data_IF_758800556919
#
_entry.id   IF_758800556919
#
_cell.length_a   1.000
_cell.length_b   1.000
_cell.length_c   1.000
_cell.angle_alpha   90.00
_cell.angle_beta   90.00
_cell.angle_gamma   90.00
#
_symmetry.space_group_name_H-M   'P 1'
#
loop_
_entity.id
_entity.type
_entity.pdbx_description
1 polymer ?
#
# COMPACT_ATOMS: atom_id res chain seq x y z
N UNK A 1 37.63 0.44 40.17
CA UNK A 1 36.29 0.25 39.60
C UNK A 1 35.65 0.78 39.20
N UNK A 2 35.88 0.57 37.63
CA UNK A 2 35.27 0.73 36.42
C UNK A 2 33.85 -0.26 36.30
N UNK A 3 32.62 -0.18 36.46
CA UNK A 3 31.71 -0.78 35.34
C UNK A 3 31.90 0.09 34.05
N UNK A 4 32.08 -0.12 32.64
CA UNK A 4 31.64 -0.16 31.88
C UNK A 4 30.08 -0.46 31.86
N UNK A 5 29.42 -0.22 31.18
CA UNK A 5 27.74 -0.77 31.06
C UNK A 5 28.06 -0.61 29.34
N UNK A 6 27.70 -1.48 28.83
CA UNK A 6 27.61 -2.22 27.37
C UNK A 6 26.17 -1.84 27.22
N UNK A 7 26.09 -1.04 26.30
CA UNK A 7 24.42 -0.56 25.66
C UNK A 7 24.45 -1.40 24.62
N UNK A 8 23.93 -2.42 24.59
CA UNK A 8 23.33 -3.56 23.50
C UNK A 8 22.56 -3.22 22.43
N UNK A 9 22.68 -2.29 21.47
CA UNK A 9 21.95 -1.84 20.42
C UNK A 9 21.25 -3.01 20.26
N UNK A 10 20.12 -3.18 20.24
CA UNK A 10 18.64 -3.74 19.50
C UNK A 10 18.47 -3.69 18.52
N UNK A 11 19.44 -3.67 16.81
CA UNK A 11 18.58 -3.14 15.71
C UNK A 11 17.88 -4.13 15.13
N UNK A 12 16.66 -3.83 15.18
CA UNK A 12 15.98 -4.73 14.54
C UNK A 12 15.09 -3.52 13.39
N UNK A 13 15.92 -3.82 12.39
CA UNK A 13 15.24 -3.02 11.21
C UNK A 13 13.89 -3.47 10.39
N UNK A 14 12.41 -3.16 11.17
CA UNK A 14 11.22 -3.32 10.69
C UNK A 14 10.99 -2.23 9.23
N UNK A 15 11.39 -2.91 7.94
CA UNK A 15 11.08 -2.38 6.74
C UNK A 15 9.65 -2.48 6.37
N UNK A 16 9.25 -1.24 5.50
CA UNK A 16 8.06 -1.31 5.34
C UNK A 16 8.00 -1.07 4.11
N UNK A 17 7.30 -2.24 3.29
CA UNK A 17 6.73 -2.28 2.01
C UNK A 17 5.48 -0.93 1.64
N UNK A 18 5.51 0.15 0.49
CA UNK A 18 4.29 0.60 0.36
C UNK A 18 4.41 0.68 -1.42
N UNK A 19 4.22 -0.78 -1.83
CA UNK A 19 3.50 -0.73 -3.07
C UNK A 19 2.31 -1.42 -2.92
N UNK A 20 1.60 -0.36 -3.79
CA UNK A 20 -0.32 -0.35 -3.59
C UNK A 20 -0.73 0.08 -2.68
N UNK A 21 -1.28 1.68 -2.95
CA UNK A 21 -1.84 2.52 -2.25
C UNK A 21 -3.09 1.43 -1.61
N UNK A 22 -3.26 0.49 -0.72
CA UNK A 22 -3.63 0.13 0.67
C UNK A 22 -2.71 0.14 1.66
N UNK A 23 -2.71 1.40 1.89
CA UNK A 23 -1.81 1.64 3.51
C UNK A 23 -2.13 0.56 4.31
N UNK A 24 -1.12 -0.65 3.91
CA UNK A 24 -1.36 -1.92 5.20
C UNK A 24 0.06 -0.71 5.73
N UNK A 25 -0.36 -0.45 6.70
CA UNK A 25 0.57 0.03 8.17
C UNK A 25 0.79 -1.27 8.82
N UNK A 26 2.38 -1.41 8.45
CA UNK A 26 3.03 -2.58 9.17
C UNK A 26 2.70 -2.01 10.54
N UNK A 27 2.39 -2.09 11.58
CA UNK A 27 2.44 -1.77 12.93
C UNK A 27 3.83 -2.28 13.22
N UNK A 28 4.98 -1.54 13.85
CA UNK A 28 6.02 -2.21 14.37
C UNK A 28 5.53 -2.74 16.20
N UNK A 29 5.33 -4.41 15.68
CA UNK A 29 5.11 -4.72 17.26
C UNK A 29 6.11 -4.88 18.02
N UNK A 30 6.45 -4.06 18.81
CA UNK A 30 7.46 -4.41 19.62
C UNK A 30 6.96 -5.50 20.31
N UNK A 31 8.09 -6.60 20.52
CA UNK A 31 7.72 -8.28 21.01
C UNK A 31 8.02 -7.91 22.53
N UNK A 32 6.28 -7.74 22.74
CA UNK A 32 6.04 -7.81 24.20
C UNK A 32 5.08 -9.23 24.28
N UNK A 33 4.77 -10.18 24.87
CA UNK A 33 4.73 -11.06 25.19
C UNK A 33 3.32 -11.33 25.19
N UNK A 34 2.49 -12.13 23.89
CA UNK A 34 0.87 -12.55 23.73
C UNK A 34 -0.25 -11.82 24.59
N UNK A 35 -1.28 -11.38 23.43
CA UNK A 35 -2.86 -11.24 23.82
C UNK A 35 -2.93 -10.05 24.42
N UNK A 36 -2.05 -8.97 23.15
CA UNK A 36 -2.90 -7.86 22.68
C UNK A 36 -3.38 -7.44 21.68
N UNK A 37 -4.68 -7.22 21.59
CA UNK A 37 -5.59 -6.50 19.60
C UNK A 37 -4.75 -5.51 20.22
N UNK A 38 -3.84 -4.97 18.81
CA UNK A 38 -3.54 -3.94 18.43
C UNK A 38 -3.80 -3.36 17.04
N UNK A 39 -4.59 -1.77 17.97
CA UNK A 39 -5.19 -0.67 17.21
C UNK A 39 -4.41 -0.16 16.84
N UNK A 40 -4.29 0.49 15.80
CA UNK A 40 -3.66 1.51 14.87
C UNK A 40 -4.21 2.24 14.00
N UNK A 41 -4.18 3.69 14.01
CA UNK A 41 -4.76 4.69 12.90
C UNK A 41 -3.43 5.08 12.22
N UNK A 42 -3.99 5.83 11.48
CA UNK A 42 -2.85 6.92 10.03
C UNK A 42 -4.02 7.26 9.40
N UNK A 43 -3.38 8.63 8.76
CA UNK A 43 -3.46 9.32 7.83
C UNK A 43 -2.65 10.06 7.31
N UNK A 44 -2.59 10.25 5.99
CA UNK A 44 -2.05 11.02 4.87
C UNK A 44 -2.94 12.39 4.10
N UNK A 45 -1.77 13.46 3.88
CA UNK A 45 -2.72 14.34 2.76
C UNK A 45 -1.46 14.09 1.32
N UNK A 46 -1.71 13.88 0.35
CA UNK A 46 -1.09 13.36 -0.37
C UNK A 46 -1.11 14.42 -1.81
N UNK A 47 -0.06 14.61 -2.91
CA UNK A 47 -0.27 15.86 -3.91
C UNK A 47 -1.12 15.60 -5.31
N UNK A 48 -1.39 13.63 -5.04
CA UNK A 48 -2.41 13.00 -6.00
C UNK A 48 -2.47 11.50 -5.40
N UNK A 49 -3.68 11.04 -5.75
CA UNK A 49 -4.04 9.41 -5.02
C UNK A 49 -3.75 8.58 -6.27
N UNK A 50 -2.30 7.92 -6.06
CA UNK A 50 -1.80 6.94 -7.21
C UNK A 50 -2.19 5.56 -6.82
N UNK A 51 -2.97 4.84 -7.87
CA UNK A 51 -3.50 3.20 -7.23
C UNK A 51 -2.90 2.43 -8.48
N UNK A 52 -1.90 1.23 -8.29
CA UNK A 52 -1.08 0.99 -9.35
C UNK A 52 -1.16 1.52 -10.73
N UNK A 53 -0.13 2.79 -10.16
CA UNK A 53 0.54 3.77 -11.27
C UNK A 53 -0.85 4.81 -12.23
N UNK A 54 -2.01 4.99 -11.63
CA UNK A 54 -3.47 5.30 -11.89
C UNK A 54 -3.68 6.13 -10.93
N UNK A 55 -3.96 7.97 -11.44
CA UNK A 55 -4.19 8.52 -10.94
C UNK A 55 -5.81 8.47 -10.13
N UNK A 56 -6.25 8.52 -8.94
CA UNK A 56 -7.50 8.07 -8.42
C UNK A 56 -8.46 9.62 -8.31
N UNK A 57 -7.56 10.66 -8.48
CA UNK A 57 -8.56 12.19 -8.38
C UNK A 57 -7.65 13.21 -9.00
N UNK A 58 -7.81 12.75 -10.40
CA UNK A 58 -7.05 13.41 -11.44
C UNK A 58 -6.17 14.62 -11.16
N UNK A 59 -4.83 13.91 -10.62
CA UNK A 59 -4.26 14.45 -10.48
C UNK A 59 -3.67 16.32 -9.40
N UNK A 60 -5.16 15.79 -8.60
CA UNK A 60 -4.80 16.22 -7.34
C UNK A 60 -5.28 16.06 -5.92
N UNK A 61 -4.83 16.96 -4.75
CA UNK A 61 -4.73 16.49 -3.73
C UNK A 61 -5.70 15.34 -2.73
N UNK A 62 -5.14 14.51 -2.16
CA UNK A 62 -6.30 13.80 -1.76
C UNK A 62 -6.14 13.70 0.45
N UNK A 63 -6.67 13.18 0.90
CA UNK A 63 -6.72 13.11 2.03
C UNK A 63 -7.58 11.40 2.68
N UNK A 64 -6.61 10.72 3.11
CA UNK A 64 -7.00 9.88 3.57
C UNK A 64 -6.48 9.49 5.07
N UNK A 65 -7.81 8.41 5.52
CA UNK A 65 -7.16 7.79 6.88
C UNK A 65 -7.32 6.48 7.13
N UNK A 66 -7.10 5.46 8.10
CA UNK A 66 -7.30 4.13 8.08
C UNK A 66 -7.44 3.97 9.43
N UNK A 67 -7.86 2.80 9.83
CA UNK A 67 -7.63 2.08 10.93
C UNK A 67 -7.53 0.75 11.07
N UNK A 68 -6.34 0.11 11.55
CA UNK A 68 -5.66 -1.27 12.13
C UNK A 68 -5.98 -2.01 12.62
N UNK A 69 -6.41 -3.27 12.62
CA UNK A 69 -6.62 -4.08 13.90
C UNK A 69 -6.02 -5.45 13.89
N UNK A 70 -5.19 -5.81 14.47
CA UNK A 70 -3.88 -7.14 14.36
C UNK A 70 -4.64 -7.64 15.95
N UNK A 71 -4.32 -9.37 15.52
CA UNK A 71 -4.06 -10.24 16.53
C UNK A 71 -3.53 -11.82 16.02
N UNK A 72 -2.36 -11.67 16.74
CA UNK A 72 -1.25 -12.90 16.44
C UNK A 72 -1.29 -12.29 15.05
N UNK A 73 -1.17 -13.21 14.42
CA UNK A 73 -1.29 -13.26 12.63
C UNK A 73 -2.28 -12.97 11.53
N UNK A 74 -3.43 -12.70 12.22
CA UNK A 74 -4.75 -12.21 11.90
C UNK A 74 -4.70 -10.68 11.92
N UNK A 75 -5.22 -9.95 10.65
CA UNK A 75 -5.28 -8.45 10.38
C UNK A 75 -7.20 -8.15 9.64
N UNK A 76 -7.23 -7.09 9.92
CA UNK A 76 -8.29 -6.31 9.49
C UNK A 76 -8.74 -5.05 9.73
N UNK A 77 -9.07 -4.38 8.51
CA UNK A 77 -9.17 -3.01 8.92
C UNK A 77 -9.82 -2.30 7.59
N UNK A 78 -10.39 -0.84 7.84
CA UNK A 78 -10.69 0.15 6.87
C UNK A 78 -10.14 1.12 6.39
N UNK A 79 -9.87 1.77 5.44
CA UNK A 79 -9.67 3.14 4.87
C UNK A 79 -10.63 3.22 4.28
N UNK A 80 -10.16 4.80 4.36
CA UNK A 80 -11.08 6.05 3.02
C UNK A 80 -10.11 6.99 2.32
N UNK A 81 -10.22 6.78 1.32
CA UNK A 81 -10.31 8.51 0.45
C UNK A 81 -11.16 9.44 -0.28
N UNK A 82 -10.57 10.20 -0.42
CA UNK A 82 -11.55 11.41 -1.50
C UNK A 82 -11.19 10.67 -3.05
N UNK A 83 -11.59 10.98 -3.75
CA UNK A 83 -11.57 10.28 -5.38
C UNK A 83 -12.16 10.99 -6.20
N UNK A 84 -11.30 11.59 -7.65
CA UNK A 84 -12.31 12.57 -8.55
C UNK A 84 -12.15 11.37 -9.83
N UNK A 85 -12.96 11.01 -10.50
CA UNK A 85 -12.81 10.38 -11.83
C UNK A 85 -13.51 11.55 -12.76
N UNK A 86 -13.96 12.26 -12.36
CA UNK A 86 -14.32 13.65 -13.16
C UNK A 86 -16.05 13.00 -13.89
N UNK A 87 -16.84 12.50 -12.12
CA UNK A 87 -18.06 12.45 -12.23
C UNK A 87 -18.24 12.29 -10.94
N UNK A 88 -19.34 12.03 -10.31
CA UNK A 88 -20.34 12.09 -9.38
C UNK A 88 -19.70 11.63 -7.90
N UNK A 89 -18.46 10.18 -8.16
CA UNK A 89 -17.94 9.35 -7.34
C UNK A 89 -17.00 10.77 -6.53
N UNK A 90 -16.76 10.65 -5.28
CA UNK A 90 -16.16 11.49 -4.52
C UNK A 90 -15.59 11.15 -3.57
N UNK A 91 -15.71 9.46 -2.34
CA UNK A 91 -14.77 9.19 -2.02
C UNK A 91 -14.70 6.99 -1.93
N UNK A 92 -13.59 6.54 -1.58
CA UNK A 92 -13.07 5.19 -1.67
C UNK A 92 -12.92 4.91 -0.37
N UNK A 93 -13.66 3.88 0.08
CA UNK A 93 -13.40 3.44 1.26
C UNK A 93 -13.50 1.45 1.09
N UNK A 94 -12.05 0.97 1.85
CA UNK A 94 -11.68 -0.25 1.67
C UNK A 94 -12.00 -0.86 3.21
N UNK A 95 -12.33 -1.85 2.81
CA UNK A 95 -12.69 -2.85 3.90
C UNK A 95 -12.19 -4.11 3.33
N UNK A 96 -10.96 -4.33 4.73
CA UNK A 96 -9.92 -5.64 4.80
C UNK A 96 -9.81 -6.43 5.45
N UNK A 97 -9.39 -7.69 5.16
CA UNK A 97 -8.76 -8.63 6.27
C UNK A 97 -7.85 -9.95 5.37
N UNK A 98 -7.31 -9.97 6.74
CA UNK A 98 -6.00 -11.56 5.98
C UNK A 98 -5.47 -12.23 7.23
N UNK A 99 -4.18 -13.04 6.94
CA UNK A 99 -3.42 -13.81 7.44
C UNK A 99 -2.14 -13.67 7.06
N UNK A 100 -1.49 -13.22 7.65
CA UNK A 100 -0.11 -12.71 8.03
C UNK A 100 1.10 -13.50 8.83
N UNK A 101 1.26 -14.85 8.67
CA UNK A 101 2.37 -15.53 9.45
C UNK A 101 3.90 -15.19 8.58
N UNK A 102 4.41 -15.71 9.70
CA UNK A 102 5.93 -15.08 9.30
C UNK A 102 6.23 -17.38 9.51
N UNK A 103 6.70 -17.33 8.27
CA UNK A 103 7.31 -19.08 8.12
C UNK A 103 8.70 -19.09 7.57
N UNK A 104 9.81 -19.59 8.27
CA UNK A 104 10.84 -19.96 7.43
C UNK A 104 11.57 -18.54 7.21
N UNK A 105 11.41 -17.31 7.69
CA UNK A 105 11.52 -15.82 7.22
C UNK A 105 11.17 -15.09 6.03
N UNK A 106 9.70 -16.02 5.99
CA UNK A 106 9.12 -15.45 4.69
C UNK A 106 8.17 -14.55 5.71
N UNK A 107 7.23 -13.69 5.42
CA UNK A 107 6.36 -13.06 5.67
C UNK A 107 5.34 -13.08 4.51
N UNK A 108 3.95 -14.09 4.40
CA UNK A 108 3.15 -14.36 3.95
C UNK A 108 1.90 -13.41 4.32
N UNK A 109 1.15 -13.23 3.31
CA UNK A 109 0.37 -12.53 3.90
C UNK A 109 -1.19 -13.00 2.38
N UNK A 110 -2.00 -13.26 3.25
CA UNK A 110 -2.89 -13.93 2.26
C UNK A 110 -4.91 -13.61 3.04
N UNK A 111 -5.25 -12.54 2.09
CA UNK A 111 -6.44 -11.82 2.59
C UNK A 111 -7.24 -11.75 1.15
N UNK A 112 -8.29 -10.26 1.96
CA UNK A 112 -9.46 -9.86 0.61
C UNK A 112 -9.41 -8.39 1.06
N UNK A 113 -9.85 -7.54 0.01
CA UNK A 113 -10.23 -6.06 -0.20
C UNK A 113 -11.79 -5.87 -0.34
N UNK A 114 -12.48 -5.41 -0.11
CA UNK A 114 -13.62 -4.83 -0.70
C UNK A 114 -13.37 -3.29 -1.07
N UNK A 115 -13.54 -2.92 -2.12
CA UNK A 115 -13.44 -1.63 -2.73
C UNK A 115 -15.03 -1.24 -2.79
N UNK A 116 -14.97 -0.24 -2.14
CA UNK A 116 -16.52 0.72 -2.10
C UNK A 116 -16.96 1.92 -2.54
N UNK A 117 -17.12 2.16 -3.19
CA UNK A 117 -17.03 4.02 -3.96
C UNK A 117 -18.61 5.02 -3.70
N UNK A 118 -18.38 5.68 -3.17
CA UNK A 118 -19.70 6.82 -2.76
C UNK A 118 -19.65 7.85 -3.98
N UNK A 119 -21.11 8.08 -4.45
CA UNK A 119 -21.67 9.09 -4.89
C UNK A 119 -21.37 8.56 -6.76
N UNK A 120 -21.21 6.84 -6.79
CA UNK A 120 -21.03 6.51 -7.99
C UNK A 120 -22.14 6.68 -8.94
N UNK A 121 -21.70 6.85 -10.58
CA UNK A 121 -23.18 7.22 -11.36
C UNK A 121 -24.26 5.50 -11.24
N UNK A 122 -25.16 6.01 -11.54
CA UNK A 122 -26.23 4.82 -11.63
C UNK A 122 -25.39 3.95 -13.04
N UNK A 123 -25.16 2.68 -12.34
CA UNK A 123 -24.92 2.16 -13.89
C UNK A 123 -23.34 2.06 -13.68
N UNK A 124 -22.53 2.34 -13.06
CA UNK A 124 -21.28 2.73 -13.07
C UNK A 124 -20.39 1.44 -12.45
N UNK A 125 -21.22 0.77 -11.41
CA UNK A 125 -20.45 0.07 -10.77
C UNK A 125 -19.07 -0.19 -10.50
N UNK A 126 -18.40 0.40 -9.39
CA UNK A 126 -17.07 0.92 -9.19
C UNK A 126 -16.49 -0.05 -7.75
N UNK A 127 -17.56 -0.83 -7.11
CA UNK A 127 -17.48 -1.50 -6.20
C UNK A 127 -17.07 -3.01 -6.60
N UNK A 128 -16.22 -3.42 -6.06
CA UNK A 128 -15.27 -4.53 -6.73
C UNK A 128 -14.43 -5.28 -5.10
N UNK A 129 -14.30 -6.22 -5.21
CA UNK A 129 -13.63 -7.31 -4.36
C UNK A 129 -12.11 -7.90 -4.85
N UNK A 130 -11.37 -7.81 -3.78
CA UNK A 130 -10.05 -8.46 -4.67
C UNK A 130 -9.35 -9.33 -3.53
N UNK A 131 -9.16 -10.84 -3.76
CA UNK A 131 -8.14 -11.88 -3.26
C UNK A 131 -6.80 -11.33 -3.23
N UNK A 132 -6.00 -11.19 -2.32
CA UNK A 132 -4.65 -11.17 -2.16
C UNK A 132 -3.89 -12.54 -1.62
N UNK A 133 -2.68 -12.38 -1.95
CA UNK A 133 -1.66 -13.34 -1.89
C UNK A 133 -0.38 -12.35 -2.10
N UNK A 134 0.18 -12.53 -0.85
CA UNK A 134 1.43 -11.99 -0.95
C UNK A 134 2.88 -12.43 -0.24
N UNK A 135 4.29 -12.46 -0.42
CA UNK A 135 5.08 -13.24 0.35
C UNK A 135 6.43 -11.97 -0.28
N UNK A 136 6.91 -11.81 1.52
CA UNK A 136 8.23 -11.00 1.42
C UNK A 136 9.49 -11.92 2.42
N UNK A 137 10.15 -10.73 2.09
CA UNK A 137 12.17 -11.73 2.95
C UNK A 137 12.91 -10.49 2.80
N UNK A 138 14.15 -10.10 3.71
CA UNK A 138 14.78 -9.44 4.10
C UNK A 138 16.24 -10.59 3.57
N UNK A 139 16.65 -9.90 2.38
CA UNK A 139 17.85 -10.64 1.94
C UNK A 139 19.20 -9.35 2.59
N UNK A 140 19.44 -9.48 3.46
CA UNK A 140 20.98 -8.60 4.08
C UNK A 140 19.71 -7.48 4.44
N UNK A 141 20.89 -6.08 3.55
CA UNK A 141 19.62 -4.87 4.08
C UNK A 141 18.21 -4.90 3.09
N UNK A 142 18.09 -5.71 2.27
CA UNK A 142 17.05 -5.29 1.10
C UNK A 142 16.02 -6.10 1.79
N UNK A 143 14.59 -5.33 1.60
CA UNK A 143 13.53 -6.34 1.63
C UNK A 143 13.17 -6.95 0.53
N UNK A 144 12.54 -7.78 0.28
CA UNK A 144 12.56 -8.42 -1.51
C UNK A 144 10.59 -8.74 -0.90
N UNK A 145 9.81 -8.61 -2.22
CA UNK A 145 8.54 -9.03 -2.03
C UNK A 145 7.95 -9.17 -3.56
N UNK A 146 7.11 -9.97 -3.29
CA UNK A 146 5.44 -9.98 -4.40
C UNK A 146 4.73 -10.36 -4.13
N UNK A 147 3.47 -9.92 -4.94
CA UNK A 147 1.86 -9.85 -4.48
C UNK A 147 1.18 -10.37 -5.46
N UNK A 148 0.04 -10.64 -5.59
CA UNK A 148 -0.62 -10.85 -6.66
C UNK A 148 -2.08 -10.96 -6.50
N UNK A 149 -2.98 -10.14 -6.81
CA UNK A 149 -4.41 -10.02 -6.80
C UNK A 149 -5.09 -10.08 -7.76
N UNK A 150 -6.17 -11.28 -7.13
CA UNK A 150 -7.31 -11.22 -8.28
C UNK A 150 -8.69 -11.14 -7.99
N UNK A 151 -9.63 -10.38 -9.00
CA UNK A 151 -10.91 -10.07 -8.66
C UNK A 151 -11.46 -10.54 -9.82
N UNK A 152 -12.76 -11.22 -9.22
CA UNK A 152 -14.05 -12.13 -10.29
C UNK A 152 -14.73 -10.82 -11.15
N UNK A 153 -14.67 -9.75 -11.18
CA UNK A 153 -16.07 -8.62 -11.25
C UNK A 153 -14.69 -7.03 -10.75
N UNK A 154 -13.79 -6.61 -11.63
CA UNK A 154 -13.40 -5.70 -11.68
C UNK A 154 -13.90 -4.24 -11.78
N UNK A 155 -13.33 -3.33 -11.40
CA UNK A 155 -13.89 -1.60 -11.60
C UNK A 155 -14.41 -1.05 -13.17
N UNK A 156 -15.82 -1.13 -12.70
CA UNK A 156 -16.67 -0.67 -14.14
C UNK A 156 -17.53 -1.41 -14.87
N UNK A 157 -18.29 -1.07 -15.19
CA UNK A 157 -19.72 -1.68 -15.56
C UNK A 157 -18.96 -2.91 -16.83
N UNK A 158 -17.90 -3.39 -17.08
CA UNK A 158 -17.23 -4.53 -18.05
C UNK A 158 -17.23 -5.31 -17.60
N UNK A 159 -17.75 -6.32 -15.54
CA UNK A 159 -17.87 -6.98 -15.52
C UNK A 159 -16.50 -8.06 -15.47
N UNK A 160 -15.72 -7.68 -16.04
CA UNK A 160 -14.23 -8.49 -16.22
C UNK A 160 -13.24 -9.18 -15.51
N UNK A 161 -13.04 -10.04 -15.61
CA UNK A 161 -12.20 -10.60 -14.39
C UNK A 161 -10.20 -9.71 -14.57
N UNK A 162 -9.93 -9.04 -13.44
CA UNK A 162 -8.53 -8.89 -13.20
C UNK A 162 -7.69 -9.68 -12.40
N UNK A 163 -6.62 -9.70 -12.74
CA UNK A 163 -5.11 -9.99 -12.13
C UNK A 163 -4.07 -8.92 -11.95
N UNK A 164 -3.77 -8.76 -10.85
CA UNK A 164 -2.33 -7.54 -10.63
C UNK A 164 -1.13 -8.67 -10.50
N UNK A 165 -0.13 -8.48 -11.08
CA UNK A 165 0.49 -9.11 -10.07
C UNK A 165 2.28 -8.22 -9.98
N UNK A 166 2.90 -7.88 -8.86
CA UNK A 166 3.81 -6.61 -8.56
C UNK A 166 5.29 -7.92 -7.89
N UNK A 167 6.13 -7.02 -8.19
CA UNK A 167 7.22 -6.98 -7.79
C UNK A 167 8.05 -6.27 -6.92
N UNK A 168 8.41 -5.95 -5.99
CA UNK A 168 8.66 -4.42 -4.85
C UNK A 168 10.30 -5.12 -4.54
N UNK A 169 11.12 -3.74 -3.89
CA UNK A 169 12.07 -4.05 -2.67
C UNK A 169 11.95 -2.42 -2.14
N UNK A 170 13.03 -2.92 -0.98
CA UNK A 170 13.09 -1.67 -0.10
C UNK A 170 14.42 -1.91 0.53
N UNK A 171 15.03 -0.73 0.94
CA UNK A 171 16.11 -0.70 1.31
C UNK A 171 16.14 1.02 2.25
N UNK A 172 16.84 0.16 3.59
CA UNK A 172 17.46 1.39 4.22
C UNK A 172 18.43 1.99 4.52
N UNK A 173 18.93 3.08 3.09
CA UNK A 173 20.56 3.44 3.22
C UNK A 173 20.81 4.13 4.34
N UNK A 174 20.02 4.73 5.62
CA UNK A 174 20.45 5.41 6.34
C UNK A 174 18.95 5.70 7.42
N UNK A 175 19.75 6.24 8.42
CA UNK A 175 18.79 5.96 9.67
C UNK A 175 17.66 7.05 9.16
N UNK A 176 16.43 6.91 9.24
CA UNK A 176 15.10 7.77 9.05
C UNK A 176 14.77 7.57 7.22
N UNK A 177 15.82 7.06 6.65
CA UNK A 177 15.82 6.71 5.22
C UNK A 177 15.33 5.71 4.57
N UNK A 178 14.02 5.33 3.93
CA UNK A 178 13.70 4.72 3.31
C UNK A 178 13.83 4.57 1.73
N UNK A 179 13.92 3.78 0.82
CA UNK A 179 14.19 3.93 -0.54
C UNK A 179 14.05 2.45 -0.97
N UNK A 180 12.78 2.39 -2.11
CA UNK A 180 11.53 1.50 -2.09
C UNK A 180 11.17 2.29 -4.04
N UNK A 181 10.76 0.74 -4.20
CA UNK A 181 10.21 0.42 -5.42
C UNK A 181 9.56 -0.89 -6.11
N UNK A 182 8.66 -0.59 -7.07
CA UNK A 182 7.85 -1.64 -7.88
C UNK A 182 7.76 -1.50 -9.00
N UNK A 183 7.59 -2.68 -9.69
CA UNK A 183 7.17 -2.97 -11.00
C UNK A 183 5.73 -3.87 -10.86
N UNK A 184 4.92 -3.41 -11.35
CA UNK A 184 3.59 -4.80 -11.62
C UNK A 184 3.25 -4.79 -12.44
N UNK A 185 2.16 -5.38 -13.09
CA UNK A 185 1.55 -5.78 -14.40
C UNK A 185 0.08 -5.91 -14.08
N UNK A 186 -1.08 -5.16 -14.23
CA UNK A 186 -2.55 -5.57 -14.59
C UNK A 186 -2.98 -5.87 -15.90
N UNK A 187 -3.83 -7.16 -15.51
CA UNK A 187 -4.50 -8.14 -16.62
C UNK A 187 -5.60 -7.71 -15.88
N UNK A 188 -6.62 -6.98 -17.13
CA UNK A 188 -8.09 -6.84 -17.46
C UNK A 188 -8.65 -6.99 -18.58
N UNK A 189 -8.53 -6.90 -19.28
CA UNK A 189 -8.80 -7.76 -20.85
C UNK A 189 -7.35 -6.99 -22.38
N UNK A 190 -7.39 -7.73 -23.21
CA UNK A 190 -6.41 -7.57 -24.16
C UNK A 190 -6.11 -6.15 -24.81
N UNK A 191 -6.58 -5.17 -24.49
CA UNK A 191 -7.14 -3.78 -24.97
C UNK A 191 -7.01 -2.85 -23.15
N UNK A 192 -6.64 -3.15 -22.39
CA UNK A 192 -6.85 -2.50 -21.18
C UNK A 192 -5.53 -2.98 -20.13
N UNK A 193 -5.32 -3.84 -20.68
CA UNK A 193 -3.46 -4.55 -19.88
C UNK A 193 -2.80 -3.37 -19.74
N UNK A 194 -2.18 -3.21 -18.95
CA UNK A 194 -0.94 -2.03 -18.60
C UNK A 194 0.09 -2.73 -17.30
N UNK A 195 1.61 -2.13 -17.67
CA UNK A 195 2.56 -2.15 -16.93
C UNK A 195 2.73 -0.97 -16.06
N UNK A 196 3.08 -1.13 -14.63
CA UNK A 196 3.40 0.38 -14.17
C UNK A 196 4.55 0.20 -13.14
N UNK A 197 5.17 1.36 -12.63
CA UNK A 197 6.65 1.32 -11.84
C UNK A 197 6.58 2.56 -11.19
N UNK A 198 7.37 2.78 -9.73
CA UNK A 198 7.26 3.25 -9.34
C UNK A 198 8.90 3.11 -8.52
N UNK A 199 9.46 4.69 -8.00
CA UNK A 199 10.63 4.68 -7.18
C UNK A 199 10.39 5.94 -5.75
N UNK A 200 10.32 5.61 -5.01
CA UNK A 200 10.56 6.75 -4.22
C UNK A 200 11.52 6.78 -2.72
N UNK A 201 11.51 7.85 -2.39
CA UNK A 201 12.18 8.11 -0.84
C UNK A 201 10.98 8.50 -0.20
N UNK A 202 11.23 7.84 1.49
CA UNK A 202 10.51 7.87 2.61
C UNK A 202 11.68 8.41 3.60
N UNK A 203 10.90 9.83 4.19
CA UNK A 203 12.43 10.26 5.06
C UNK A 203 11.21 10.28 6.51
N UNK A 204 11.56 9.46 8.04
CA UNK A 204 10.94 9.77 9.24
C UNK A 204 11.25 11.50 9.96
N UNK A 205 10.31 11.80 9.77
CA UNK A 205 10.49 13.37 10.22
C UNK A 205 10.81 13.37 11.79
N UNK A 206 9.25 12.23 12.67
CA UNK A 206 9.59 12.08 13.70
C UNK A 206 9.11 10.25 13.52
N UNK A 207 8.79 9.71 14.83
CA UNK A 207 8.34 8.50 15.07
C UNK A 207 7.16 8.30 14.37
N UNK A 208 5.92 9.19 14.44
CA UNK A 208 5.06 9.05 13.92
C UNK A 208 4.48 9.97 12.32
N UNK A 209 5.60 11.07 12.13
CA UNK A 209 5.32 11.24 10.60
C UNK A 209 6.50 11.18 9.95
N UNK A 210 6.39 10.96 8.17
CA UNK A 210 6.68 10.49 7.51
C UNK A 210 6.13 11.20 5.88
N UNK A 211 7.40 11.59 5.72
CA UNK A 211 7.54 12.42 3.74
C UNK A 211 7.46 11.31 3.01
N UNK A 212 6.78 11.08 1.88
CA UNK A 212 7.36 10.40 1.06
C UNK A 212 7.37 11.12 0.08
N UNK A 213 8.32 11.02 -1.07
CA UNK A 213 7.89 11.51 -2.65
C UNK A 213 8.58 10.59 -3.36
N UNK A 214 7.87 10.18 -4.41
CA UNK A 214 7.41 9.44 -5.15
C UNK A 214 7.30 8.96 -6.48
N UNK A 215 7.76 8.93 -7.21
CA UNK A 215 7.67 8.81 -9.00
C UNK A 215 7.10 7.70 -9.28
N UNK A 216 5.85 7.61 -10.10
CA UNK A 216 4.78 6.78 -11.01
C UNK A 216 4.66 7.08 -11.87
N UNK A 217 4.96 5.64 -12.74
CA UNK A 217 4.31 5.43 -14.48
C UNK A 217 3.89 4.38 -14.63
N UNK A 218 3.16 4.40 -15.81
CA UNK A 218 1.96 3.38 -16.44
C UNK A 218 2.85 3.24 -18.23
N UNK A 219 2.71 2.08 -18.56
CA UNK A 219 3.63 2.19 -20.07
C UNK A 219 2.31 2.67 -21.21
N UNK A 220 1.04 2.53 -20.75
CA UNK A 220 -0.41 3.08 -21.54
C UNK A 220 -1.00 4.64 -21.23
N UNK A 221 -0.43 5.45 -21.01
CA UNK A 221 -0.30 6.74 -21.59
C UNK A 221 -1.50 7.36 -22.51
N UNK A 222 -1.55 6.47 -23.47
CA UNK A 222 -3.22 6.59 -24.55
C UNK A 222 -4.24 6.12 -23.74
N UNK A 223 -4.28 5.06 -22.98
CA UNK A 223 -5.38 5.09 -21.70
C UNK A 223 -5.88 6.35 -21.13
N UNK A 224 -5.46 7.73 -21.17
CA UNK A 224 -5.88 8.80 -20.10
C UNK A 224 -4.52 9.43 -19.87
N UNK A 225 -4.91 11.04 -19.29
CA UNK A 225 -3.76 11.54 -18.35
C UNK A 225 -3.63 10.94 -16.75
N UNK A 226 -4.70 10.06 -16.29
CA UNK A 226 -4.95 8.86 -15.32
C UNK A 226 -3.38 8.13 -15.32
N UNK A 227 -2.87 7.88 -16.41
CA UNK A 227 -1.82 6.63 -16.37
C UNK A 227 -0.47 7.20 -17.08
N UNK A 228 -0.29 8.72 -17.01
CA UNK A 228 0.82 9.44 -17.21
C UNK A 228 1.66 9.54 -15.84
N UNK A 229 3.13 9.59 -16.52
CA UNK A 229 4.21 9.81 -15.49
C UNK A 229 4.27 11.05 -14.63
N UNK A 230 4.07 10.73 -12.99
CA UNK A 230 4.16 12.04 -12.13
C UNK A 230 5.01 11.53 -11.11
N UNK A 231 5.24 12.78 -10.62
CA UNK A 231 5.86 12.66 -8.86
C UNK A 231 4.67 13.24 -7.95
N UNK A 232 4.99 12.51 -6.51
CA UNK A 232 3.78 12.62 -5.68
C UNK A 232 4.48 12.73 -4.54
N UNK A 233 4.18 13.95 -3.95
CA UNK A 233 4.73 13.94 -2.30
C UNK A 233 3.75 13.91 -1.68
N UNK A 234 3.83 13.18 -0.48
CA UNK A 234 2.97 12.52 0.48
C UNK A 234 3.64 13.02 1.58
N UNK A 235 2.86 13.88 3.02
CA UNK A 235 3.11 13.66 4.45
C UNK A 235 1.79 12.63 5.10
N UNK A 236 2.72 11.60 5.53
CA UNK A 236 2.24 10.47 6.22
C UNK A 236 2.02 10.79 8.02
N UNK A 237 0.75 10.44 8.56
CA UNK A 237 1.42 10.03 9.98
C UNK A 237 0.80 9.22 10.39
N UNK A 238 1.18 8.29 11.59
CA UNK A 238 0.91 6.63 12.10
C UNK A 238 0.99 6.64 13.37
N UNK A 239 -0.06 5.77 14.58
CA UNK A 239 -0.69 6.16 15.75
C UNK A 239 -0.49 4.67 16.28
#
# INVERSE_FOLDING_TARGET
MNRKHSFKASGRNDLWFSGVCIAALVVIGIAGQARAQDVSWNAAVTSDYVFRGVSQTSENPAISAGVDLTRGSFYAGAWASNVDFGDDADAEVDLYGGWRPEVSGWTLDLGGVAYLYTGQPDGADYDYVELKAAASRAVGPVTVGAAAYWSPDFFGASEDEATYVEANAAVSPAERWTVSGAVGRQWVSSDLDYTTWNLGAAFALTDHLTVDLRYHDADQHDFGEAYGARAVASLKAAF
#
